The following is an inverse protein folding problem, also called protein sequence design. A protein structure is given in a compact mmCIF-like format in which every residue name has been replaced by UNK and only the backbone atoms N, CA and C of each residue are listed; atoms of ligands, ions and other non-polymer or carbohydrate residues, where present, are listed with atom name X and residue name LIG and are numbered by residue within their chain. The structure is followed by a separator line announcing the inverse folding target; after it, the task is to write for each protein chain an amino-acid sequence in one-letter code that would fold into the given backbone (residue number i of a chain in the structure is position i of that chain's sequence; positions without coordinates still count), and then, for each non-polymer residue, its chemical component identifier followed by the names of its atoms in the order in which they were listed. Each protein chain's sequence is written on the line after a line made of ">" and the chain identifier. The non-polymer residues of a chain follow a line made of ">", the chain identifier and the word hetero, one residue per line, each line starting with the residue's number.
data_IF_918629133918
#
_entry.id   IF_918629133918
#
_cell.length_a   1.000
_cell.length_b   1.000
_cell.length_c   1.000
_cell.angle_alpha   90.00
_cell.angle_beta   90.00
_cell.angle_gamma   90.00
#
_symmetry.space_group_name_H-M   'P 1'
#
loop_
_entity.id
_entity.type
_entity.pdbx_description
1 polymer ?
#
# COMPACT_ATOMS: atom_id res chain seq x y z
N UNK A 1 -0.59 -11.43 -16.97
CA UNK A 1 -1.19 -10.34 -16.05
C UNK A 1 -0.86 -8.98 -16.48
N UNK A 2 -1.33 -7.74 -17.30
CA UNK A 2 -0.93 -6.83 -17.69
C UNK A 2 -1.15 -5.84 -16.29
N UNK A 3 -0.03 -4.95 -16.02
CA UNK A 3 0.14 -4.82 -14.30
C UNK A 3 -1.27 -3.32 -14.71
N UNK A 4 -2.43 -3.06 -13.67
CA UNK A 4 -3.10 -2.43 -13.18
C UNK A 4 -2.07 -0.66 -12.81
N UNK A 5 -1.64 0.11 -13.45
CA UNK A 5 -1.18 0.96 -12.98
C UNK A 5 -2.13 2.15 -12.59
N UNK A 6 -1.62 2.83 -11.47
CA UNK A 6 -2.79 3.87 -11.28
C UNK A 6 -1.94 5.16 -10.41
N UNK A 7 -1.83 5.97 -11.19
CA UNK A 7 -1.00 7.35 -10.66
C UNK A 7 -1.88 8.29 -10.29
N UNK A 8 -1.81 8.52 -8.52
CA UNK A 8 -1.55 9.56 -7.53
C UNK A 8 -0.75 10.51 -7.51
N UNK A 9 -1.46 11.51 -8.12
CA UNK A 9 -0.81 13.30 -8.15
C UNK A 9 -1.49 14.26 -8.45
N UNK A 10 -1.61 14.71 -7.47
CA UNK A 10 -1.09 15.12 -5.83
C UNK A 10 -2.24 14.23 -4.80
N UNK A 11 -1.21 13.55 -4.40
CA UNK A 11 -1.89 13.17 -2.62
C UNK A 11 -1.28 13.25 -1.49
N UNK A 12 -1.84 13.96 -0.27
CA UNK A 12 -1.90 14.69 0.64
C UNK A 12 -0.74 14.35 1.83
N UNK A 13 -0.69 12.45 1.58
CA UNK A 13 0.06 11.77 2.38
C UNK A 13 -0.06 10.24 1.63
N UNK A 14 1.32 9.95 2.43
CA UNK A 14 1.66 8.49 2.44
C UNK A 14 2.42 7.71 3.53
N UNK A 15 1.89 6.24 3.74
CA UNK A 15 2.21 5.82 4.42
C UNK A 15 2.39 4.34 4.75
N UNK A 16 3.13 4.20 5.61
CA UNK A 16 3.28 2.17 5.60
C UNK A 16 3.66 1.92 6.96
N UNK A 17 2.80 0.64 6.89
CA UNK A 17 3.32 -0.47 8.23
C UNK A 17 3.28 -1.54 7.77
N UNK A 18 3.63 -2.69 8.44
CA UNK A 18 3.04 -3.70 8.89
C UNK A 18 2.58 -4.51 9.84
N UNK A 19 2.09 -5.63 9.45
CA UNK A 19 1.55 -6.40 10.56
C UNK A 19 1.86 -7.98 10.44
N UNK A 20 2.13 -9.10 11.60
CA UNK A 20 2.58 -9.64 11.85
C UNK A 20 3.95 -10.47 12.36
N UNK A 21 4.34 -11.63 12.64
CA UNK A 21 6.04 -11.83 13.39
C UNK A 21 7.22 -11.88 12.11
N UNK A 22 8.45 -11.70 13.00
CA UNK A 22 9.46 -11.84 11.88
C UNK A 22 9.39 -12.81 10.44
N UNK A 23 8.77 -12.32 9.35
CA UNK A 23 8.93 -12.86 8.48
C UNK A 23 7.97 -14.07 7.85
N UNK A 24 6.99 -13.47 8.72
CA UNK A 24 5.41 -13.30 8.04
C UNK A 24 4.62 -12.04 7.73
N UNK A 25 4.90 -10.84 7.71
CA UNK A 25 4.88 -9.72 7.88
C UNK A 25 3.92 -9.27 6.37
N UNK A 26 2.78 -8.90 6.83
CA UNK A 26 1.79 -7.87 5.40
C UNK A 26 2.17 -6.58 5.60
N UNK A 27 2.46 -6.02 4.50
CA UNK A 27 2.96 -4.59 4.17
C UNK A 27 1.89 -3.82 3.91
N UNK A 28 1.37 -2.98 4.67
CA UNK A 28 0.03 -1.62 3.71
C UNK A 28 0.76 -0.98 3.42
N UNK A 29 1.14 -0.28 2.42
CA UNK A 29 1.25 0.99 1.55
C UNK A 29 0.23 1.81 1.66
N UNK A 30 -0.49 3.09 2.29
CA UNK A 30 -1.34 3.79 1.77
C UNK A 30 -1.18 5.24 1.28
N UNK A 31 -2.30 5.69 0.28
CA UNK A 31 -1.89 7.00 -0.08
C UNK A 31 -3.08 7.44 0.12
N UNK A 32 -3.31 8.81 0.40
CA UNK A 32 -5.03 9.53 0.76
C UNK A 32 -4.40 10.77 0.10
N UNK A 33 -6.16 10.96 -0.43
CA UNK A 33 -6.43 12.44 -1.10
C UNK A 33 -7.81 12.63 -0.57
N UNK A 34 -8.04 13.73 0.21
CA UNK A 34 -9.32 14.06 0.70
C UNK A 34 -9.82 12.90 1.56
N UNK A 35 -11.32 12.57 1.10
CA UNK A 35 -12.10 11.13 1.31
C UNK A 35 -11.07 10.06 1.04
N UNK A 36 -10.66 10.06 -0.41
CA UNK A 36 -10.12 8.76 -1.21
C UNK A 36 -8.91 8.07 -0.09
N UNK A 37 -9.11 7.12 0.18
CA UNK A 37 -7.79 6.02 0.69
C UNK A 37 -7.75 4.92 -0.44
N UNK A 38 -6.23 4.86 -0.84
CA UNK A 38 -6.05 3.74 -1.79
C UNK A 38 -4.96 2.64 -0.82
N UNK A 39 -5.09 1.57 -0.61
CA UNK A 39 -3.93 1.11 0.22
C UNK A 39 -3.37 -0.08 -0.83
N UNK A 40 -2.48 -0.39 -1.08
CA UNK A 40 -1.72 -1.71 -1.46
C UNK A 40 -1.02 -2.94 -0.53
N UNK A 41 -1.91 -4.19 -0.44
CA UNK A 41 -1.72 -5.20 0.61
C UNK A 41 -0.58 -5.85 -0.26
N UNK A 42 0.73 -5.79 0.53
CA UNK A 42 2.08 -6.61 -0.04
C UNK A 42 2.33 -7.80 0.46
N UNK A 43 1.73 -8.70 0.00
CA UNK A 43 2.27 -10.16 1.07
C UNK A 43 3.99 -10.38 0.41
N UNK A 44 4.96 -11.11 1.17
CA UNK A 44 5.79 -11.20 1.08
C UNK A 44 6.04 -12.84 0.33
N UNK A 45 6.12 -12.81 -1.21
CA UNK A 45 6.36 -13.84 -1.65
C UNK A 45 7.21 -14.98 -1.14
N UNK A 46 7.51 -16.02 -1.38
CA UNK A 46 8.17 -17.09 -0.63
C UNK A 46 9.55 -16.82 -0.68
#
# INVERSE_FOLDING_TARGET
>A
MTGSELELRPVDFVTIDTIGPKGQRVFYLQAGKEAQIVTLVIEKEQ
#
